data_IF_801866710027
#
_entry.id   IF_801866710027
#
_cell.length_a   1.000
_cell.length_b   1.000
_cell.length_c   1.000
_cell.angle_alpha   90.00
_cell.angle_beta   90.00
_cell.angle_gamma   90.00
#
_symmetry.space_group_name_H-M   'P 1'
#
loop_
_entity.id
_entity.type
_entity.pdbx_description
1 polymer ?
#
# COMPACT_ATOMS: atom_id res chain seq x y z
N UNK A 1 21.12 -13.34 -12.27
CA UNK A 1 19.36 -14.17 -13.25
C UNK A 1 19.70 -15.69 -13.31
N UNK A 2 18.80 -16.31 -13.21
CA UNK A 2 18.89 -17.95 -13.39
C UNK A 2 19.45 -18.31 -14.63
N UNK A 3 20.08 -19.44 -14.38
CA UNK A 3 20.24 -20.38 -15.70
C UNK A 3 19.17 -20.58 -16.77
N UNK A 4 18.98 -20.88 -18.09
CA UNK A 4 17.97 -21.25 -18.92
C UNK A 4 17.63 -22.59 -18.55
N UNK A 5 18.28 -23.18 -17.75
CA UNK A 5 17.62 -24.54 -17.06
C UNK A 5 16.97 -24.51 -16.21
N UNK A 6 17.35 -23.88 -15.64
CA UNK A 6 16.37 -23.15 -13.87
C UNK A 6 15.12 -22.15 -14.51
N UNK A 7 15.21 -21.23 -15.42
CA UNK A 7 14.03 -20.93 -16.05
C UNK A 7 13.25 -21.78 -16.97
N UNK A 8 13.44 -22.92 -17.66
CA UNK A 8 12.76 -23.87 -17.96
C UNK A 8 11.97 -24.48 -16.40
N UNK A 9 12.72 -25.29 -16.17
CA UNK A 9 12.18 -26.06 -15.24
C UNK A 9 10.96 -25.03 -14.51
N UNK A 10 11.47 -23.86 -13.86
CA UNK A 10 10.10 -23.03 -13.40
C UNK A 10 8.69 -22.99 -14.11
N UNK A 11 9.12 -22.71 -15.37
CA UNK A 11 7.94 -22.59 -16.70
C UNK A 11 7.09 -23.57 -16.36
N UNK A 12 7.99 -25.26 -16.61
CA UNK A 12 7.39 -26.37 -17.00
C UNK A 12 7.00 -26.47 -15.56
N UNK A 13 7.51 -26.20 -14.12
CA UNK A 13 6.62 -26.70 -12.92
C UNK A 13 5.40 -25.67 -13.12
N UNK A 14 5.20 -24.98 -12.67
CA UNK A 14 3.98 -24.15 -12.75
C UNK A 14 2.82 -23.87 -13.67
N UNK A 15 3.18 -24.42 -14.98
CA UNK A 15 2.42 -24.83 -16.05
C UNK A 15 1.47 -25.93 -15.84
N UNK A 16 2.47 -27.07 -14.74
CA UNK A 16 1.48 -28.52 -14.67
C UNK A 16 0.80 -28.05 -13.23
N UNK A 17 1.37 -27.18 -12.26
CA UNK A 17 0.75 -26.92 -11.24
C UNK A 17 -0.84 -26.34 -11.56
N UNK A 18 -0.78 -25.36 -12.85
CA UNK A 18 -2.03 -24.53 -13.14
C UNK A 18 -2.60 -25.82 -13.97
N UNK A 19 -2.32 -26.94 -14.21
CA UNK A 19 -3.18 -27.79 -15.05
C UNK A 19 -3.33 -27.50 -16.67
N UNK A 20 -2.19 -26.59 -16.83
CA UNK A 20 -2.53 -25.70 -18.40
C UNK A 20 -1.45 -26.60 -19.25
N UNK A 21 -2.26 -27.25 -20.90
CA UNK A 21 -0.90 -27.41 -21.39
C UNK A 21 -0.41 -26.20 -22.76
N UNK A 22 0.78 -27.09 -22.72
CA UNK A 22 1.82 -26.27 -23.94
C UNK A 22 0.71 -25.41 -24.87
N UNK A 23 -0.04 -25.96 -25.39
CA UNK A 23 -1.00 -24.90 -26.34
C UNK A 23 -1.60 -23.68 -25.17
N UNK A 24 -2.67 -23.99 -24.50
CA UNK A 24 -3.07 -22.51 -23.72
C UNK A 24 -2.16 -21.78 -23.53
N UNK A 25 -0.67 -22.01 -22.81
CA UNK A 25 0.04 -21.16 -22.97
C UNK A 25 0.63 -20.18 -23.84
N UNK A 26 0.51 -20.96 -24.74
CA UNK A 26 1.12 -20.55 -26.39
C UNK A 26 0.30 -19.61 -27.05
N UNK A 27 -0.81 -20.05 -26.61
CA UNK A 27 -2.11 -19.11 -27.54
C UNK A 27 -2.04 -18.09 -26.43
N UNK A 28 -2.30 -17.77 -24.90
CA UNK A 28 -2.07 -16.78 -23.66
C UNK A 28 -0.95 -16.16 -24.29
N UNK A 29 0.11 -16.34 -24.75
CA UNK A 29 1.73 -16.01 -24.79
C UNK A 29 1.70 -15.21 -26.48
N UNK A 30 0.68 -15.49 -27.26
CA UNK A 30 0.83 -15.17 -28.95
C UNK A 30 1.90 -16.26 -29.78
N UNK A 31 2.27 -17.47 -29.13
CA UNK A 31 3.35 -17.54 -30.06
C UNK A 31 3.33 -19.03 -30.34
N UNK A 32 3.70 -19.76 -31.16
CA UNK A 32 3.39 -21.37 -31.54
C UNK A 32 3.74 -22.49 -30.16
N UNK A 33 3.02 -22.90 -30.03
CA UNK A 33 3.44 -24.24 -28.90
C UNK A 33 4.74 -24.89 -29.12
N UNK A 34 5.53 -24.58 -29.85
CA UNK A 34 7.22 -24.78 -29.93
C UNK A 34 7.70 -24.38 -29.44
N UNK A 35 7.24 -23.18 -29.60
CA UNK A 35 8.20 -21.90 -28.87
C UNK A 35 8.02 -22.04 -27.09
N UNK A 36 6.83 -22.37 -26.84
CA UNK A 36 6.80 -22.52 -25.20
C UNK A 36 7.67 -24.11 -24.68
N UNK A 37 7.41 -25.03 -25.76
CA UNK A 37 7.92 -26.45 -25.54
C UNK A 37 9.42 -26.24 -25.52
N UNK A 38 10.34 -25.26 -26.35
CA UNK A 38 11.62 -24.66 -26.52
C UNK A 38 12.01 -24.14 -25.50
N UNK A 39 11.12 -23.26 -24.69
CA UNK A 39 11.16 -22.62 -23.14
C UNK A 39 11.30 -23.72 -22.24
N UNK A 40 10.09 -24.27 -22.32
CA UNK A 40 10.59 -25.78 -21.15
C UNK A 40 11.26 -26.66 -21.15
N UNK A 41 11.99 -26.87 -22.46
CA UNK A 41 13.01 -28.02 -22.54
C UNK A 41 14.55 -27.46 -22.06
N UNK A 42 14.66 -26.04 -21.97
CA UNK A 42 15.92 -25.25 -22.04
C UNK A 42 16.96 -25.24 -22.97
N UNK A 43 16.35 -25.62 -24.36
CA UNK A 43 17.36 -25.15 -25.42
C UNK A 43 17.12 -23.88 -26.25
N UNK A 44 17.02 -23.13 -25.53
CA UNK A 44 17.28 -21.51 -25.93
C UNK A 44 18.60 -21.36 -25.68
N UNK A 45 19.85 -20.64 -26.72
CA UNK A 45 20.41 -20.06 -26.71
C UNK A 45 20.36 -18.76 -25.63
N UNK A 46 19.15 -18.05 -25.88
CA UNK A 46 19.03 -16.83 -25.46
C UNK A 46 17.53 -16.31 -25.32
N UNK A 47 17.08 -16.27 -23.96
CA UNK A 47 15.73 -16.32 -23.70
C UNK A 47 15.26 -14.39 -23.76
N UNK A 48 14.09 -14.16 -24.94
CA UNK A 48 14.46 -13.31 -24.99
C UNK A 48 13.01 -12.66 -23.98
N UNK A 49 13.41 -11.48 -22.65
CA UNK A 49 13.09 -10.53 -21.82
C UNK A 49 11.36 -10.37 -22.01
N UNK A 50 11.02 -10.03 -23.57
CA UNK A 50 9.33 -9.58 -23.71
C UNK A 50 8.76 -10.90 -24.02
N UNK A 51 9.26 -12.04 -24.19
CA UNK A 51 8.52 -13.63 -24.11
C UNK A 51 8.87 -14.06 -22.86
N UNK A 52 9.78 -13.69 -22.11
CA UNK A 52 9.45 -14.66 -20.68
C UNK A 52 8.59 -13.34 -19.87
N UNK A 53 8.26 -11.97 -19.94
CA UNK A 53 6.94 -11.35 -19.32
C UNK A 53 5.88 -11.78 -19.84
N UNK A 54 6.12 -11.63 -21.21
CA UNK A 54 4.35 -12.44 -21.47
C UNK A 54 3.73 -13.74 -20.48
N UNK A 55 5.08 -14.38 -21.13
CA UNK A 55 4.65 -16.14 -20.67
C UNK A 55 4.31 -16.10 -18.70
N UNK A 56 5.27 -15.31 -18.11
CA UNK A 56 4.95 -15.09 -16.77
C UNK A 56 3.75 -14.18 -16.78
N UNK A 57 3.36 -13.39 -17.50
CA UNK A 57 1.86 -13.52 -16.99
C UNK A 57 0.69 -14.70 -17.58
N UNK A 58 0.81 -15.29 -18.23
CA UNK A 58 0.09 -16.49 -18.87
C UNK A 58 -0.10 -17.35 -17.73
N UNK A 59 1.02 -16.96 -16.88
CA UNK A 59 1.24 -18.04 -15.54
C UNK A 59 0.87 -17.49 -14.02
N UNK A 60 0.25 -16.60 -14.20
CA UNK A 60 0.32 -15.46 -13.46
C UNK A 60 1.07 -15.65 -12.30
N UNK A 61 2.76 -15.21 -12.88
CA UNK A 61 3.51 -14.97 -11.62
C UNK A 61 4.26 -13.87 -12.15
N UNK A 62 5.12 -13.25 -11.84
CA UNK A 62 5.93 -11.89 -11.77
C UNK A 62 6.72 -11.94 -12.88
N UNK A 63 7.32 -11.70 -13.45
CA UNK A 63 8.57 -11.63 -14.44
C UNK A 63 9.93 -12.11 -13.15
N UNK A 64 9.86 -11.09 -12.46
CA UNK A 64 11.09 -11.53 -11.18
C UNK A 64 11.07 -13.06 -10.53
N UNK A 65 9.83 -13.47 -10.00
CA UNK A 65 9.84 -14.94 -9.68
C UNK A 65 10.69 -15.99 -11.05
N UNK A 66 10.23 -15.64 -12.38
CA UNK A 66 10.53 -16.46 -13.32
C UNK A 66 11.97 -16.36 -13.75
N UNK A 67 12.75 -15.29 -13.71
CA UNK A 67 14.05 -15.01 -13.93
C UNK A 67 14.65 -14.62 -13.29
N UNK A 68 14.44 -13.86 -11.96
CA UNK A 68 15.03 -13.37 -11.09
C UNK A 68 16.05 -14.55 -10.36
N UNK A 69 17.19 -14.61 -9.74
CA UNK A 69 17.84 -15.34 -9.08
C UNK A 69 17.52 -15.56 -7.31
N UNK A 70 16.28 -14.71 -6.79
CA UNK A 70 15.75 -14.74 -5.17
C UNK A 70 14.49 -16.04 -5.49
N UNK A 71 15.36 -17.36 -4.90
CA UNK A 71 14.03 -18.06 -4.57
C UNK A 71 13.61 -17.53 -3.07
N UNK A 72 12.20 -17.21 -3.23
CA UNK A 72 11.79 -16.76 -2.16
C UNK A 72 12.45 -17.88 -1.03
N UNK A 73 11.67 -17.52 0.84
CA UNK A 73 12.29 -18.58 1.43
C UNK A 73 10.78 -19.02 1.55
N UNK A 74 11.29 -20.60 1.79
CA UNK A 74 10.30 -21.40 1.91
C UNK A 74 9.06 -21.54 2.39
N UNK A 75 8.61 -19.97 3.57
CA UNK A 75 7.44 -19.93 4.18
C UNK A 75 6.93 -18.05 3.84
N UNK A 76 7.69 -17.82 2.32
CA UNK A 76 7.72 -16.56 1.51
C UNK A 76 6.50 -17.16 0.63
N UNK A 77 5.35 -16.34 0.29
CA UNK A 77 4.55 -16.46 -0.95
C UNK A 77 4.04 -15.40 -1.35
N UNK A 78 4.07 -15.42 -3.09
CA UNK A 78 3.62 -14.14 -3.26
C UNK A 78 2.30 -13.56 -2.75
N UNK A 79 2.80 -12.35 -3.05
CA UNK A 79 0.99 -11.73 -2.72
C UNK A 79 0.23 -11.60 -3.40
N UNK A 80 -1.04 -12.50 -3.11
CA UNK A 80 -2.39 -11.97 -4.55
C UNK A 80 -2.56 -10.45 -5.21
N UNK A 81 -1.76 -9.94 -5.81
CA UNK A 81 -2.16 -8.60 -5.73
C UNK A 81 -3.21 -8.15 -6.68
N UNK A 82 -4.14 -8.98 -6.82
CA UNK A 82 -5.35 -8.82 -7.35
C UNK A 82 -6.56 -8.23 -5.75
N UNK A 83 -5.81 -8.74 -4.47
CA UNK A 83 -6.27 -7.97 -3.38
C UNK A 83 -5.94 -6.77 -2.91
N UNK A 84 -4.99 -6.28 -3.23
CA UNK A 84 -3.98 -5.03 -2.94
C UNK A 84 -4.30 -4.32 -3.49
N UNK A 85 -4.25 -2.75 -3.36
CA UNK A 85 -4.53 -1.69 -3.90
C UNK A 85 -3.65 -0.36 -3.34
N UNK A 86 -3.05 0.63 -4.15
CA UNK A 86 -2.13 1.54 -4.40
C UNK A 86 -2.69 2.45 -3.27
N UNK A 87 -2.52 2.98 -2.16
CA UNK A 87 -2.83 4.10 -1.84
C UNK A 87 -1.48 5.41 -1.73
N UNK A 88 -1.82 6.69 -2.28
CA UNK A 88 -0.48 7.90 -1.93
C UNK A 88 -0.12 7.70 -0.61
N UNK A 89 1.54 7.94 -0.55
CA UNK A 89 1.64 8.44 0.60
C UNK A 89 2.01 9.86 -0.03
N UNK A 90 1.64 11.27 0.87
CA UNK A 90 1.99 12.65 1.39
C UNK A 90 2.82 13.03 1.97
N UNK A 91 3.67 13.87 1.68
CA UNK A 91 4.36 14.57 2.75
C UNK A 91 3.78 15.03 3.75
N UNK A 92 3.00 16.74 2.86
CA UNK A 92 2.35 17.16 4.69
C UNK A 92 1.00 17.65 3.84
N UNK A 93 0.02 17.59 5.52
CA UNK A 93 -1.36 18.27 4.98
C UNK A 93 -1.27 19.58 5.52
N UNK A 94 -1.39 20.32 5.08
CA UNK A 94 -2.10 21.68 5.54
C UNK A 94 -3.43 22.20 4.70
N UNK A 95 -3.25 23.54 5.41
CA UNK A 95 -4.57 24.21 4.76
C UNK A 95 -4.83 24.41 3.20
N UNK A 96 -6.21 24.18 2.99
CA UNK A 96 -5.95 24.16 1.27
C UNK A 96 -5.69 23.03 0.60
N UNK A 97 -5.01 22.08 0.76
CA UNK A 97 -4.60 20.59 0.08
C UNK A 97 -6.07 20.01 0.72
N UNK A 98 -6.27 19.08 -0.12
CA UNK A 98 -7.37 18.45 -0.56
C UNK A 98 -6.76 17.06 -0.44
N UNK A 99 -7.32 16.01 -0.28
CA UNK A 99 -6.76 14.37 -0.30
C UNK A 99 -6.70 14.00 -1.51
N UNK A 100 -7.31 14.70 -2.65
CA UNK A 100 -6.65 14.37 -3.91
C UNK A 100 -5.98 15.41 -4.37
N UNK A 101 -4.99 15.99 -3.77
CA UNK A 101 -3.75 16.77 -4.98
C UNK A 101 -2.81 15.92 -4.97
N UNK A 102 -3.05 15.79 -6.33
CA UNK A 102 -1.78 14.41 -6.85
C UNK A 102 -0.56 15.52 -7.12
N UNK A 103 -0.38 16.52 -6.55
CA UNK A 103 0.67 17.23 -6.70
C UNK A 103 1.60 16.97 -5.24
N UNK A 104 1.30 16.38 -4.14
CA UNK A 104 1.93 15.79 -3.07
C UNK A 104 2.33 14.29 -2.96
N UNK A 105 1.80 14.14 -4.11
CA UNK A 105 2.46 12.40 -3.70
C UNK A 105 3.28 12.19 -4.20
N UNK A 106 4.69 11.50 -2.84
CA UNK A 106 5.95 11.06 -2.60
C UNK A 106 5.93 9.58 -3.50
N UNK A 107 5.31 8.64 -3.04
CA UNK A 107 4.68 7.40 -3.50
C UNK A 107 3.83 6.90 -3.19
N UNK A 108 3.60 5.51 -3.44
CA UNK A 108 3.17 4.78 -3.14
C UNK A 108 2.54 3.49 -1.90
N UNK A 109 1.88 3.35 -1.45
CA UNK A 109 2.01 1.73 -0.50
C UNK A 109 0.68 1.29 -0.86
N UNK A 110 1.12 -0.21 -0.12
CA UNK A 110 0.01 -1.04 -0.60
C UNK A 110 -0.78 -1.55 0.62
N UNK A 111 -2.26 -1.50 0.89
CA UNK A 111 -2.92 -2.16 1.35
C UNK A 111 -3.74 -3.07 1.06
N UNK A 112 -4.34 -3.94 1.58
CA UNK A 112 -5.53 -4.88 1.35
C UNK A 112 -6.73 -4.60 1.48
N UNK A 113 -8.04 -4.91 0.35
CA UNK A 113 -8.70 -4.23 -0.55
C UNK A 113 -9.44 -4.40 0.91
N UNK A 114 -9.71 -5.24 1.65
CA UNK A 114 -10.40 -5.27 3.02
C UNK A 114 -10.80 -4.34 3.92
N UNK A 115 -9.48 -3.47 3.99
CA UNK A 115 -9.42 -2.30 5.14
C UNK A 115 -10.28 -1.13 3.92
N UNK A 116 -10.33 -1.34 2.88
CA UNK A 116 -11.11 -0.16 2.29
C UNK A 116 -12.46 -0.37 1.96
N UNK A 117 -13.15 1.13 2.34
CA UNK A 117 -14.33 1.09 1.71
C UNK A 117 -14.42 1.49 0.83
N UNK A 118 -15.20 1.28 0.00
CA UNK A 118 -15.23 1.72 -1.36
C UNK A 118 -16.26 2.66 -1.63
N UNK A 119 -15.76 4.00 -2.52
CA UNK A 119 -15.92 4.86 -2.46
C UNK A 119 -15.85 6.11 -1.53
N UNK A 120 -14.66 5.52 -0.37
CA UNK A 120 -13.86 6.58 0.27
C UNK A 120 -12.53 6.76 0.17
N UNK A 121 -12.22 8.02 0.19
CA UNK A 121 -10.47 8.45 0.17
C UNK A 121 -9.66 8.22 0.81
N UNK A 122 -8.88 7.83 0.61
CA UNK A 122 -7.28 7.39 1.13
C UNK A 122 -6.08 8.27 1.21
N UNK A 123 -5.30 8.04 2.32
CA UNK A 123 -4.20 8.89 1.61
C UNK A 123 -3.20 7.85 3.00
N UNK A 124 -1.74 7.91 2.85
CA UNK A 124 -0.94 7.35 4.01
C UNK A 124 -0.17 9.11 4.16
N UNK A 125 0.03 9.12 5.40
CA UNK A 125 0.80 10.42 6.16
C UNK A 125 2.28 9.60 6.88
N UNK A 126 3.53 10.70 6.98
CA UNK A 126 4.28 10.05 7.75
C UNK A 126 4.27 11.01 8.63
N UNK A 127 4.31 10.41 10.29
CA UNK A 127 4.40 10.52 11.56
C UNK A 127 5.57 11.59 11.71
N UNK A 128 5.19 13.15 11.72
CA UNK A 128 6.71 13.55 12.69
C UNK A 128 6.56 14.43 14.16
N UNK A 129 7.43 14.12 14.96
CA UNK A 129 7.75 13.82 16.22
C UNK A 129 6.76 12.87 17.48
N UNK A 130 6.70 13.33 18.20
CA UNK A 130 6.48 11.78 19.43
C UNK A 130 5.53 12.09 20.15
N UNK A 131 4.16 13.26 19.63
CA UNK A 131 3.27 13.08 20.94
C UNK A 131 2.13 12.21 20.86
N UNK A 132 2.12 11.33 19.60
CA UNK A 132 1.78 10.41 19.81
C UNK A 132 2.09 8.50 20.38
N UNK A 133 3.86 8.71 20.93
CA UNK A 133 4.09 8.21 21.21
C UNK A 133 3.61 7.53 22.91
N UNK A 134 3.50 6.21 23.37
CA UNK A 134 4.10 5.14 22.34
C UNK A 134 3.74 4.31 21.28
N UNK A 135 2.15 4.78 21.14
CA UNK A 135 1.40 3.95 20.24
C UNK A 135 1.37 4.24 18.87
N UNK A 136 1.83 5.59 18.38
CA UNK A 136 2.53 5.59 17.20
C UNK A 136 3.44 6.79 17.53
N UNK A 137 4.35 6.33 16.61
CA UNK A 137 6.16 7.06 16.47
C UNK A 137 6.13 7.83 15.49
N UNK A 138 7.35 8.44 15.45
CA UNK A 138 8.21 9.50 14.72
C UNK A 138 8.27 8.23 13.53
N UNK A 139 8.17 8.39 12.37
CA UNK A 139 8.44 7.60 11.06
C UNK A 139 7.10 6.57 10.88
N UNK A 140 6.26 6.23 12.02
CA UNK A 140 5.09 5.78 11.54
C UNK A 140 4.54 6.13 10.43
N UNK A 141 3.83 5.25 9.26
CA UNK A 141 2.80 5.59 8.26
C UNK A 141 1.61 5.49 9.25
N UNK A 142 0.95 6.30 8.90
CA UNK A 142 -0.59 6.18 9.31
C UNK A 142 -1.75 6.17 8.23
N UNK A 143 -2.37 5.58 7.98
CA UNK A 143 -3.57 5.16 6.53
C UNK A 143 -4.73 5.79 7.15
N UNK A 144 -4.95 7.24 6.40
CA UNK A 144 -5.56 8.48 7.31
C UNK A 144 -7.07 7.87 5.93
N UNK A 145 -8.22 7.78 6.50
CA UNK A 145 -9.77 7.71 5.40
C UNK A 145 -9.82 9.30 5.42
N UNK A 146 -9.91 10.02 4.28
CA UNK A 146 -10.20 11.33 4.23
C UNK A 146 -12.34 11.71 4.59
N UNK A 147 -12.11 12.21 5.45
CA UNK A 147 -13.77 12.13 5.76
C UNK A 147 -13.77 13.77 7.00
N UNK A 148 -14.23 14.58 7.04
CA UNK A 148 -15.03 16.02 7.83
C UNK A 148 -15.53 15.53 9.16
N UNK A 149 -15.34 14.59 9.35
CA UNK A 149 -16.66 13.92 10.75
C UNK A 149 -15.50 12.79 11.50
N UNK A 150 -15.82 12.77 12.77
CA UNK A 150 -15.32 11.72 13.64
C UNK A 150 -16.11 11.43 14.88
N UNK A 151 -15.85 10.16 15.11
CA UNK A 151 -16.53 9.88 16.39
C UNK A 151 -15.98 10.33 17.33
N UNK A 152 -16.30 10.72 18.44
CA UNK A 152 -15.60 11.09 20.23
C UNK A 152 -14.87 9.56 20.66
N UNK A 153 -13.54 10.03 20.53
CA UNK A 153 -12.69 8.70 21.18
C UNK A 153 -12.09 8.65 19.72
N UNK A 154 -12.24 8.80 18.84
CA UNK A 154 -11.53 7.91 17.42
C UNK A 154 -9.77 9.02 17.38
N UNK A 155 -8.66 8.24 16.36
CA UNK A 155 -8.14 8.89 16.60
C UNK A 155 -8.10 9.88 15.11
N UNK A 156 -7.46 11.40 14.53
CA UNK A 156 -7.88 11.72 13.55
C UNK A 156 -6.52 12.58 13.20
N UNK A 157 -6.18 13.03 11.79
CA UNK A 157 -5.17 13.72 11.03
C UNK A 157 -6.30 15.12 11.75
N UNK A 158 -5.38 16.40 12.36
CA UNK A 158 -6.72 17.54 12.51
C UNK A 158 -5.87 18.68 12.26
N UNK A 159 -6.35 19.70 11.37
CA UNK A 159 -5.23 20.89 10.81
C UNK A 159 -6.25 22.07 12.47
N UNK A 160 -5.30 22.72 12.58
CA UNK A 160 -5.71 23.67 13.90
C UNK A 160 -5.08 25.42 13.42
N UNK A 161 -5.71 25.70 13.12
CA UNK A 161 -5.96 26.95 12.14
C UNK A 161 -5.36 27.26 10.67
N UNK A 162 -6.00 26.12 9.80
CA UNK A 162 -5.22 25.73 8.49
C UNK A 162 -3.58 25.50 8.76
N UNK A 163 -2.95 25.33 9.65
CA UNK A 163 -1.82 24.96 9.62
C UNK A 163 -1.40 23.48 9.44
N UNK A 164 -0.19 22.79 9.37
CA UNK A 164 -0.11 21.04 9.49
C UNK A 164 -0.95 20.38 10.17
N UNK A 165 -1.33 19.36 9.75
CA UNK A 165 -1.98 18.40 9.82
C UNK A 165 -1.22 17.73 11.31
N UNK A 166 -1.86 17.62 12.40
CA UNK A 166 -1.15 16.99 13.42
C UNK A 166 -2.53 15.51 13.85
N UNK A 167 -1.69 14.47 14.25
CA UNK A 167 -2.56 13.17 14.44
C UNK A 167 -2.25 13.50 16.17
N UNK A 168 -4.14 12.72 16.65
CA UNK A 168 -4.33 13.02 17.54
C UNK A 168 -5.74 12.35 18.71
N UNK A 169 -5.58 12.02 19.47
CA UNK A 169 -7.01 10.98 19.73
C UNK A 169 -7.98 12.66 19.97
N UNK A 170 -9.42 12.59 19.73
CA UNK A 170 -10.03 13.53 19.57
C UNK A 170 -11.46 13.16 20.33
N UNK A 171 -11.46 13.93 21.33
CA UNK A 171 -13.23 13.96 22.37
C UNK A 171 -13.57 14.67 22.19
N UNK A 172 -15.23 14.57 21.47
CA UNK A 172 -16.21 15.72 21.35
C UNK A 172 -17.01 15.66 22.11
N UNK A 173 -17.35 15.93 22.61
CA UNK A 173 -18.28 16.88 23.39
C UNK A 173 -19.44 17.97 23.27
N UNK A 174 -20.52 18.07 23.92
CA UNK A 174 -21.64 19.24 22.94
C UNK A 174 -20.87 20.89 22.73
N UNK A 175 -20.12 20.96 24.16
CA UNK A 175 -19.94 22.95 23.54
C UNK A 175 -17.74 22.81 23.73
N UNK A 176 -17.15 21.20 22.76
CA UNK A 176 -15.86 21.64 22.98
C UNK A 176 -15.23 20.34 22.32
N UNK A 177 -14.15 20.81 21.77
CA UNK A 177 -13.38 19.76 21.27
C UNK A 177 -12.26 19.68 21.74
N UNK A 178 -11.56 18.07 22.47
CA UNK A 178 -10.42 18.02 22.86
C UNK A 178 -9.18 16.87 22.45
N UNK A 179 -8.31 18.17 22.43
CA UNK A 179 -7.29 16.88 21.39
C UNK A 179 -6.95 16.64 22.48
N UNK A 180 -6.35 15.25 22.18
CA UNK A 180 -5.63 14.63 23.13
C UNK A 180 -4.08 13.67 22.73
N UNK A 181 -2.82 13.70 23.40
CA UNK A 181 -1.91 13.28 22.92
C UNK A 181 -1.48 11.81 23.47
N UNK A 182 -1.33 10.79 22.92
CA UNK A 182 -0.64 9.78 23.80
C UNK A 182 0.42 10.08 24.60
N UNK A 183 0.88 10.55 24.64
CA UNK A 183 2.06 10.79 25.03
C UNK A 183 2.15 12.11 26.31
N UNK A 184 2.40 11.63 27.58
CA UNK A 184 2.36 12.58 28.68
C UNK A 184 2.94 13.69 28.88
N UNK A 185 4.09 13.97 27.96
CA UNK A 185 4.53 15.25 28.35
C UNK A 185 3.90 16.53 27.03
N UNK A 186 2.70 15.91 26.67
CA UNK A 186 1.68 17.21 25.78
C UNK A 186 0.79 16.92 26.11
N UNK A 187 0.39 17.96 27.01
CA UNK A 187 -0.79 18.18 27.52
C UNK A 187 -2.13 18.15 26.79
N UNK A 188 -3.32 17.82 26.84
CA UNK A 188 -4.52 17.75 25.97
C UNK A 188 -4.66 19.65 25.81
N UNK A 189 -5.09 19.49 24.92
CA UNK A 189 -5.43 20.91 23.75
C UNK A 189 -7.52 21.06 23.71
N UNK A 190 -8.04 21.92 25.13
CA UNK A 190 -9.15 22.25 24.98
C UNK A 190 -9.54 23.39 24.05
N UNK A 191 -10.53 23.43 23.13
CA UNK A 191 -11.20 24.64 22.10
C UNK A 191 -12.88 24.03 22.66
N UNK A 192 -13.20 25.51 22.84
CA UNK A 192 -14.57 25.74 23.48
C UNK A 192 -15.52 26.93 22.48
N UNK A 193 -17.12 26.60 22.09
CA UNK A 193 -17.26 27.79 21.66
C UNK A 193 -16.55 28.30 20.26
N UNK A 194 -16.42 29.58 19.54
CA UNK A 194 -15.77 29.65 18.74
C UNK A 194 -14.68 29.33 18.37
N UNK A 195 -13.60 29.06 19.48
CA UNK A 195 -12.77 28.32 19.39
C UNK A 195 -12.45 26.81 18.28
N UNK A 196 -13.70 25.98 18.38
CA UNK A 196 -13.99 25.38 18.02
C UNK A 196 -13.65 25.21 16.00
N UNK A 197 -14.38 26.40 15.61
CA UNK A 197 -14.13 26.86 14.33
C UNK A 197 -12.70 27.02 14.21
N UNK A 198 -11.67 26.74 14.58
CA UNK A 198 -10.11 26.74 14.29
C UNK A 198 -9.82 25.56 14.00
N UNK A 199 -10.60 24.23 14.13
CA UNK A 199 -10.49 22.74 14.21
C UNK A 199 -11.22 22.17 12.75
N UNK A 200 -10.42 21.49 12.07
CA UNK A 200 -10.84 20.96 10.70
C UNK A 200 -10.49 19.50 11.04
N UNK A 201 -11.32 18.63 10.98
CA UNK A 201 -10.77 17.07 10.61
C UNK A 201 -10.34 17.18 9.36
N UNK A 202 -9.29 16.79 8.69
CA UNK A 202 -8.61 15.91 7.56
C UNK A 202 -9.19 14.42 7.62
N UNK A 203 -9.47 13.39 8.63
CA UNK A 203 -9.02 12.32 8.33
C UNK A 203 -9.56 11.58 9.35
N UNK A 204 -10.12 10.54 9.61
CA UNK A 204 -9.38 9.23 10.58
C UNK A 204 -8.74 8.33 10.21
N UNK A 205 -7.58 8.56 11.37
CA UNK A 205 -6.51 7.32 11.21
C UNK A 205 -7.04 5.97 11.49
N UNK A 206 -7.10 4.96 10.70
CA UNK A 206 -7.57 3.14 10.29
C UNK A 206 -6.57 2.30 10.99
N UNK A 207 -5.05 2.57 10.49
CA UNK A 207 -3.83 1.86 10.86
C UNK A 207 -2.67 2.73 10.62
N UNK A 208 -1.68 2.50 11.39
CA UNK A 208 -0.21 2.87 11.84
C UNK A 208 0.68 1.07 11.36
N UNK A 209 1.46 1.64 10.47
CA UNK A 209 2.68 1.31 9.83
C UNK A 209 4.00 1.46 10.28
N UNK A 210 4.80 0.54 11.08
CA UNK A 210 5.83 0.86 11.51
C UNK A 210 7.32 -0.10 11.11
N UNK A 211 7.99 0.83 10.52
CA UNK A 211 9.10 -0.50 10.00
C UNK A 211 10.03 -0.11 11.11
N UNK A 212 11.40 -1.34 10.75
CA UNK A 212 11.86 -1.30 12.14
C UNK A 212 13.51 -1.01 11.37
#
# INVERSE_FOLDING_TARGET
>A
MLSNEQIAEKIKRRRTEMGLTLGEVAEAVGVATSTIQRYESGKIAACKIPVLNSIAAALKVTPHWLYGDDELPANVYPADMTRMIRIPVIGRVAGGVSCHAEQNIEYYEFVQKDIIRSGDTYVYLNVVGDSMSPKIMEGDLVLVRCQDTIESGEYAVVLIDNEDGVVKKVMIEKNSVTLISENPYYPPRVFRGEEMDRIRIFGKVIESKRKF
#
